data_IF_863272163641
#
_entry.id   IF_863272163641
#
_cell.length_a   1.000
_cell.length_b   1.000
_cell.length_c   1.000
_cell.angle_alpha   90.00
_cell.angle_beta   90.00
_cell.angle_gamma   90.00
#
_symmetry.space_group_name_H-M   'P 1'
#
loop_
_entity.id
_entity.type
_entity.pdbx_description
1 polymer ?
#
# COMPACT_ATOMS: atom_id res chain seq x y z
N UNK A 1 -8.14 -16.28 7.62
CA UNK A 1 -7.18 -15.98 8.90
C UNK A 1 -6.01 -15.47 8.70
N UNK A 2 -6.32 -13.88 8.62
CA UNK A 2 -4.80 -12.90 8.55
C UNK A 2 -4.22 -13.39 9.11
N UNK A 3 -2.54 -14.19 8.85
CA UNK A 3 -1.67 -14.55 9.38
C UNK A 3 -0.23 -12.94 8.91
N UNK A 4 -0.21 -12.11 10.58
CA UNK A 4 0.29 -11.06 10.20
C UNK A 4 1.79 -11.35 10.34
N UNK A 5 2.70 -11.43 9.53
CA UNK A 5 4.06 -11.54 9.85
C UNK A 5 4.70 -10.77 10.98
N UNK A 6 4.04 -9.63 11.04
CA UNK A 6 4.26 -8.18 12.39
C UNK A 6 3.92 -9.09 13.78
N UNK A 7 2.98 -9.69 13.70
CA UNK A 7 2.47 -10.68 14.76
C UNK A 7 3.48 -11.80 14.90
N UNK A 8 4.37 -12.80 14.16
CA UNK A 8 5.09 -13.74 14.43
C UNK A 8 6.63 -12.88 14.54
N UNK A 9 6.50 -12.16 14.04
CA UNK A 9 8.28 -11.29 14.33
C UNK A 9 8.00 -11.11 15.75
N UNK A 10 6.69 -10.59 16.35
CA UNK A 10 6.68 -10.19 17.51
C UNK A 10 6.83 -11.50 18.68
N UNK A 11 5.60 -12.29 18.26
CA UNK A 11 5.68 -13.40 19.33
C UNK A 11 7.18 -14.16 19.38
N UNK A 12 8.01 -14.10 18.36
CA UNK A 12 9.68 -14.88 18.21
C UNK A 12 10.52 -13.65 19.41
N UNK A 13 10.11 -12.60 18.98
CA UNK A 13 11.03 -11.50 19.83
C UNK A 13 10.36 -11.67 21.48
N UNK A 14 8.52 -12.33 22.06
CA UNK A 14 8.97 -12.63 22.96
C UNK A 14 9.76 -13.81 23.20
N UNK A 15 9.17 -14.53 22.63
CA UNK A 15 9.84 -16.21 23.66
C UNK A 15 11.48 -15.74 23.30
N UNK A 16 11.80 -15.02 22.33
CA UNK A 16 13.47 -14.44 22.71
C UNK A 16 14.02 -13.49 24.14
N UNK A 17 13.19 -13.29 24.17
CA UNK A 17 13.10 -12.75 25.69
C UNK A 17 13.33 -13.56 26.86
N UNK A 18 12.01 -14.30 26.81
CA UNK A 18 11.89 -15.29 27.67
C UNK A 18 12.84 -16.03 28.51
N UNK A 19 13.31 -16.47 27.16
CA UNK A 19 14.67 -17.56 26.92
C UNK A 19 15.63 -17.17 27.46
N UNK A 20 16.54 -17.96 28.70
CA UNK A 20 17.32 -17.68 28.76
C UNK A 20 18.77 -17.75 27.90
N UNK A 21 18.92 -18.42 26.64
CA UNK A 21 19.42 -18.27 25.90
C UNK A 21 19.17 -18.01 24.28
N UNK A 22 19.47 -16.86 23.49
CA UNK A 22 18.97 -17.02 21.79
C UNK A 22 19.24 -18.36 21.24
N UNK A 23 18.95 -19.15 21.05
CA UNK A 23 18.60 -20.40 19.76
C UNK A 23 18.94 -19.83 18.59
N UNK A 24 19.52 -20.83 18.21
CA UNK A 24 19.65 -20.74 16.02
C UNK A 24 18.31 -20.77 16.25
N UNK A 25 17.31 -21.84 16.29
CA UNK A 25 16.14 -21.40 16.13
C UNK A 25 15.07 -19.95 15.81
N UNK A 26 15.85 -19.46 16.54
CA UNK A 26 14.89 -17.67 16.91
C UNK A 26 15.28 -16.85 15.35
N UNK A 27 16.71 -16.84 15.28
CA UNK A 27 17.39 -15.64 14.31
C UNK A 27 16.97 -16.78 12.87
N UNK A 28 17.20 -17.98 12.48
CA UNK A 28 16.60 -18.63 11.35
C UNK A 28 15.47 -18.34 10.97
N UNK A 29 14.22 -18.03 11.99
CA UNK A 29 12.80 -18.14 11.64
C UNK A 29 12.51 -16.37 11.34
N UNK A 30 13.31 -15.92 12.34
CA UNK A 30 12.91 -14.52 12.05
C UNK A 30 14.04 -13.76 10.47
N UNK A 31 15.05 -14.08 10.09
CA UNK A 31 15.54 -14.15 9.16
C UNK A 31 14.78 -14.56 7.50
N UNK A 32 14.08 -16.12 7.72
CA UNK A 32 13.70 -16.61 6.57
C UNK A 32 12.19 -15.54 6.69
N UNK A 33 11.73 -15.22 8.00
CA UNK A 33 10.48 -14.17 7.47
C UNK A 33 10.89 -13.04 6.84
N UNK A 34 11.70 -11.96 7.16
CA UNK A 34 12.04 -11.11 6.48
C UNK A 34 12.78 -11.31 5.14
N UNK A 35 13.33 -12.29 4.46
CA UNK A 35 13.78 -12.96 3.40
C UNK A 35 12.63 -13.19 2.27
N UNK A 36 11.45 -13.96 3.10
CA UNK A 36 9.75 -13.84 2.73
C UNK A 36 9.01 -12.54 2.51
N UNK A 37 9.08 -11.68 3.15
CA UNK A 37 8.83 -9.87 2.68
C UNK A 37 9.02 -9.69 2.20
N UNK A 38 10.79 -9.71 1.29
CA UNK A 38 11.47 -8.57 0.70
C UNK A 38 11.02 -9.42 -0.88
N UNK A 39 11.19 -11.00 -0.64
CA UNK A 39 11.14 -12.02 -2.29
C UNK A 39 9.48 -11.78 -2.69
N UNK A 40 8.65 -11.97 -1.75
CA UNK A 40 7.63 -12.01 -1.81
C UNK A 40 6.64 -10.26 -2.37
N UNK A 41 7.95 -9.38 -2.24
CA UNK A 41 7.33 -7.73 -1.84
C UNK A 41 5.79 -7.30 -0.71
N UNK A 42 5.91 -8.17 0.12
CA UNK A 42 4.86 -8.10 1.79
C UNK A 42 5.01 -7.24 2.37
N UNK A 43 6.38 -6.36 2.11
CA UNK A 43 6.53 -4.83 2.22
C UNK A 43 5.14 -4.05 1.96
N UNK A 44 4.26 -3.74 2.05
CA UNK A 44 3.54 -2.79 2.18
C UNK A 44 4.15 -1.13 2.31
N UNK A 45 4.66 -0.90 3.18
CA UNK A 45 5.30 0.45 3.17
C UNK A 45 6.86 0.36 2.62
N UNK A 46 7.03 1.07 1.47
CA UNK A 46 8.30 1.50 1.38
C UNK A 46 9.28 2.54 1.94
N UNK A 47 8.90 3.20 2.78
CA UNK A 47 9.47 4.26 3.51
C UNK A 47 8.37 4.61 4.40
N UNK A 48 9.46 4.79 5.65
CA UNK A 48 8.37 5.06 6.55
C UNK A 48 7.81 6.33 6.69
N UNK A 49 7.61 7.80 5.89
CA UNK A 49 6.63 8.30 5.34
C UNK A 49 5.73 7.75 4.50
N UNK A 50 4.15 7.56 4.48
CA UNK A 50 3.63 7.32 3.15
C UNK A 50 3.36 8.11 2.17
N UNK A 51 3.65 9.26 2.18
CA UNK A 51 3.41 10.17 1.03
C UNK A 51 4.61 10.02 0.05
N UNK A 52 5.65 9.60 0.68
CA UNK A 52 6.68 9.24 -0.08
C UNK A 52 7.02 7.89 -0.67
N UNK A 53 6.27 6.47 0.01
CA UNK A 53 5.60 5.62 -0.46
C UNK A 53 4.69 5.52 -1.37
N UNK A 54 3.70 6.54 -1.50
CA UNK A 54 3.12 6.48 -2.32
C UNK A 54 3.86 7.04 -3.83
N UNK A 55 4.19 7.86 -3.55
CA UNK A 55 5.51 8.83 -4.27
C UNK A 55 6.06 7.77 -5.36
N UNK A 56 6.40 6.72 -4.68
CA UNK A 56 8.03 5.68 -5.17
C UNK A 56 7.14 4.53 -5.98
N UNK A 57 5.50 4.61 -5.35
CA UNK A 57 4.45 3.27 -6.03
C UNK A 57 4.06 3.81 -7.23
N UNK A 58 3.66 5.31 -7.33
CA UNK A 58 3.37 5.58 -8.52
C UNK A 58 4.38 5.82 -9.64
N UNK A 59 5.44 6.12 -9.19
CA UNK A 59 6.72 6.02 -10.29
C UNK A 59 7.18 4.27 -11.00
N UNK A 60 7.01 3.72 -10.04
CA UNK A 60 7.53 2.34 -10.25
C UNK A 60 5.93 1.99 -11.19
N UNK A 61 4.57 2.32 -10.84
CA UNK A 61 3.66 2.20 -12.10
C UNK A 61 3.88 2.88 -13.11
N UNK A 62 4.37 3.88 -13.32
CA UNK A 62 4.20 4.93 -14.34
C UNK A 62 5.70 3.94 -15.62
N UNK A 63 6.19 3.35 -15.51
CA UNK A 63 6.96 1.95 -16.35
C UNK A 63 5.95 1.33 -16.52
N UNK A 64 5.00 0.53 -16.33
CA UNK A 64 3.87 -0.57 -16.15
C UNK A 64 3.16 0.08 -17.80
N UNK A 65 3.43 -0.97 -18.88
CA UNK A 65 2.90 -0.52 -20.45
C UNK A 65 1.87 0.00 -20.45
N UNK A 66 0.68 -0.74 -21.17
CA UNK A 66 -0.76 -0.54 -21.38
C UNK A 66 -1.46 -0.93 -20.17
N UNK A 67 -1.23 -1.67 -19.03
CA UNK A 67 -1.84 -1.56 -17.61
C UNK A 67 -1.58 -0.46 -16.62
N UNK A 68 -1.18 0.60 -17.15
CA UNK A 68 -1.41 1.94 -16.09
C UNK A 68 -2.18 2.25 -15.32
N UNK A 69 -2.42 1.73 -14.01
CA UNK A 69 -3.66 1.52 -13.25
C UNK A 69 -3.53 3.36 -12.49
N UNK A 70 -2.56 3.88 -12.38
CA UNK A 70 -3.11 5.90 -11.56
C UNK A 70 -3.66 6.28 -12.90
N UNK A 71 -4.39 6.93 -12.50
CA UNK A 71 -5.07 7.60 -13.91
C UNK A 71 -4.96 9.10 -13.62
N UNK A 72 -4.73 9.61 -12.34
CA UNK A 72 -4.03 11.14 -11.89
C UNK A 72 -3.25 10.71 -10.87
N UNK A 73 -3.09 12.19 -10.42
CA UNK A 73 -2.68 12.19 -8.60
C UNK A 73 -2.31 13.63 -8.75
N UNK A 74 -2.28 14.08 -7.03
CA UNK A 74 -1.58 15.46 -6.71
C UNK A 74 -1.15 15.08 -5.48
N UNK A 75 0.07 15.65 -4.95
CA UNK A 75 0.52 15.38 -3.80
C UNK A 75 0.40 16.62 -3.29
N UNK A 76 0.68 16.74 -2.11
CA UNK A 76 0.56 17.62 -0.90
C UNK A 76 1.42 18.95 -1.10
N UNK A 77 1.36 20.45 -1.28
CA UNK A 77 2.31 21.18 -1.28
C UNK A 77 2.28 21.47 -2.78
N UNK A 78 1.55 20.69 -3.96
CA UNK A 78 1.68 21.02 -5.11
C UNK A 78 0.14 21.44 -5.44
N UNK A 79 -0.14 22.15 -6.27
CA UNK A 79 -0.92 23.30 -7.13
C UNK A 79 -1.20 22.54 -8.35
N UNK A 80 -1.83 21.80 -9.20
CA UNK A 80 -1.57 21.30 -10.60
C UNK A 80 -2.56 22.24 -11.57
N UNK A 81 -1.80 22.97 -12.35
CA UNK A 81 -2.88 23.84 -13.30
C UNK A 81 -4.57 22.78 -13.52
N UNK A 82 -4.10 21.68 -13.80
CA UNK A 82 -5.47 20.70 -13.77
C UNK A 82 -6.77 20.28 -13.10
N UNK A 83 -6.14 20.76 -11.95
CA UNK A 83 -7.55 20.50 -10.67
C UNK A 83 -7.68 21.51 -10.04
N UNK A 84 -8.47 22.73 -10.32
CA UNK A 84 -8.61 23.66 -9.50
C UNK A 84 -9.35 23.92 -8.70
N UNK A 85 -9.94 22.77 -8.42
CA UNK A 85 -10.26 22.67 -7.04
C UNK A 85 -10.06 22.06 -5.69
N UNK A 86 -8.77 21.95 -6.11
CA UNK A 86 -7.87 21.13 -5.10
C UNK A 86 -7.02 22.18 -4.01
N UNK A 87 -6.94 22.24 -3.18
CA UNK A 87 -6.25 23.28 -2.23
C UNK A 87 -4.31 22.11 -1.66
N UNK A 88 -3.91 23.33 -1.84
CA UNK A 88 -2.36 22.99 -1.39
C UNK A 88 -2.32 22.01 -0.81
N UNK A 89 -2.80 21.77 0.34
CA UNK A 89 -2.57 20.72 1.73
C UNK A 89 -3.55 19.53 1.18
N UNK A 90 -4.67 19.10 0.10
CA UNK A 90 -4.94 17.83 -0.59
C UNK A 90 -4.34 17.11 -1.00
N UNK A 91 -4.74 15.80 -0.97
CA UNK A 91 -3.90 14.49 -1.60
C UNK A 91 -4.65 13.77 -2.26
N UNK A 92 -4.32 13.68 -3.60
CA UNK A 92 -5.76 12.92 -4.33
C UNK A 92 -4.75 11.58 -5.18
N UNK A 93 -5.43 10.20 -5.35
CA UNK A 93 -4.70 9.53 -6.30
C UNK A 93 -6.06 8.85 -6.97
N UNK A 94 -6.02 8.67 -7.90
CA UNK A 94 -6.88 8.15 -9.23
C UNK A 94 -6.38 6.87 -10.05
N UNK A 95 -6.73 5.75 -9.05
CA UNK A 95 -6.33 4.46 -9.48
C UNK A 95 -7.43 3.46 -9.72
N UNK A 96 -7.24 2.56 -10.65
CA UNK A 96 -7.73 1.89 -11.33
C UNK A 96 -7.43 0.59 -12.23
N UNK A 97 -7.62 -0.61 -11.56
CA UNK A 97 -6.96 -1.65 -12.19
C UNK A 97 -7.64 -2.16 -13.29
N UNK A 98 -6.78 -2.97 -14.14
CA UNK A 98 -7.02 -2.95 -15.63
C UNK A 98 -8.37 -3.87 -15.79
N UNK A 99 -8.89 -4.59 -14.42
CA UNK A 99 -10.02 -5.80 -14.35
C UNK A 99 -10.85 -4.79 -14.41
N UNK A 100 -10.74 -4.01 -13.33
CA UNK A 100 -11.81 -2.85 -12.47
C UNK A 100 -12.03 -1.98 -13.90
N UNK A 101 -11.56 -1.51 -14.75
CA UNK A 101 -11.79 -0.50 -15.77
C UNK A 101 -12.59 -1.72 -16.95
N UNK A 102 -12.49 -2.63 -17.12
CA UNK A 102 -13.14 -3.44 -17.62
C UNK A 102 -14.53 -4.03 -17.36
N UNK A 103 -14.15 -4.03 -16.18
CA UNK A 103 -15.81 -4.96 -15.36
C UNK A 103 -16.64 -3.60 -15.33
N UNK A 104 -16.33 -2.33 -15.59
CA UNK A 104 -17.05 -0.70 -15.43
C UNK A 104 -17.33 -0.86 -16.70
N UNK A 105 -16.44 -0.79 -17.68
CA UNK A 105 -17.01 -1.47 -19.33
C UNK A 105 -18.01 -2.03 -19.44
N UNK A 106 -17.80 -3.16 -19.13
CA UNK A 106 -19.18 -4.07 -19.29
C UNK A 106 -20.34 -3.93 -18.60
N UNK A 107 -20.58 -3.63 -17.33
CA UNK A 107 -21.10 -3.62 -16.31
C UNK A 107 -21.94 -2.40 -16.06
N UNK A 108 -20.95 -1.35 -15.79
CA UNK A 108 -21.09 0.32 -15.57
C UNK A 108 -22.23 0.83 -16.31
N UNK A 109 -22.56 0.28 -17.52
CA UNK A 109 -23.84 1.50 -18.31
C UNK A 109 -24.81 0.76 -17.35
N UNK A 110 -25.23 0.37 -16.34
CA UNK A 110 -26.78 0.12 -15.84
C UNK A 110 -27.13 0.56 -14.63
N UNK A 111 -25.64 0.73 -13.50
CA UNK A 111 -25.22 0.83 -11.75
C UNK A 111 -24.49 0.96 -11.63
N UNK A 112 -23.79 1.78 -10.98
CA UNK A 112 -22.44 2.15 -10.15
C UNK A 112 -22.84 2.11 -9.04
N UNK A 113 -22.17 1.14 -8.07
CA UNK A 113 -21.61 1.10 -6.30
C UNK A 113 -21.17 2.31 -6.14
N UNK A 114 -21.25 3.42 -5.31
CA UNK A 114 -20.35 4.01 -5.02
C UNK A 114 -20.68 3.88 -3.44
N UNK A 115 -19.41 2.97 -2.91
CA UNK A 115 -19.06 2.80 -1.45
C UNK A 115 -18.29 4.20 -1.03
N UNK A 116 -18.00 5.03 0.16
CA UNK A 116 -17.33 5.67 0.37
C UNK A 116 -17.23 5.20 1.82
N UNK A 117 -16.05 4.48 2.00
CA UNK A 117 -15.14 3.79 3.57
C UNK A 117 -15.81 5.01 4.31
N UNK A 118 -16.62 5.33 5.49
CA UNK A 118 -16.41 6.32 6.28
C UNK A 118 -15.74 6.64 6.89
N UNK A 119 -15.28 8.57 6.47
CA UNK A 119 -14.44 9.02 7.07
C UNK A 119 -12.98 8.50 7.44
N UNK A 120 -12.06 8.84 6.75
CA UNK A 120 -10.88 8.61 7.59
C UNK A 120 -10.19 9.95 7.36
N UNK A 121 -10.21 10.74 8.27
CA UNK A 121 -9.62 11.90 8.99
C UNK A 121 -10.05 13.54 8.60
N UNK A 122 -10.93 13.50 9.03
CA UNK A 122 -11.82 14.63 9.82
C UNK A 122 -11.65 14.88 10.94
N UNK A 123 -10.28 15.78 11.26
CA UNK A 123 -9.63 16.54 12.38
C UNK A 123 -9.62 18.09 12.08
#
# INVERSE_FOLDING_TARGET
MKIDISIILENLREDMIASEKIGRIHLNTRQVMKNIQRNFKLNVERHRNDATSVRLMIEEMADLNSQKPVLGYKFQGSIPREYENFQEEDFFLEYQHPLQKGMLKEYGNKVVFLDSNHGTNAL
#
